data_IF_447208500121
#
_entry.id   IF_447208500121
#
_cell.length_a   1.000
_cell.length_b   1.000
_cell.length_c   1.000
_cell.angle_alpha   90.00
_cell.angle_beta   90.00
_cell.angle_gamma   90.00
#
_symmetry.space_group_name_H-M   'P 1'
#
loop_
_entity.id
_entity.type
_entity.pdbx_description
1 polymer ?
#
# COMPACT_ATOMS: atom_id res chain seq x y z
N UNK A 1 -21.35 -2.34 5.18
CA UNK A 1 -21.39 -1.29 6.26
C UNK A 1 -20.48 0.02 5.63
N UNK A 2 -22.17 0.98 5.52
CA UNK A 2 -20.95 2.43 4.90
C UNK A 2 -20.58 2.99 6.16
N UNK A 3 -19.46 4.03 5.89
CA UNK A 3 -19.03 5.23 6.75
C UNK A 3 -19.18 6.20 5.78
N UNK A 4 -20.25 6.80 5.95
CA UNK A 4 -19.71 8.65 5.19
C UNK A 4 -20.12 8.10 3.44
N UNK A 5 -21.17 7.06 3.35
CA UNK A 5 -21.69 7.57 1.67
C UNK A 5 -20.12 7.35 0.80
N UNK A 6 -19.15 6.77 1.13
CA UNK A 6 -17.90 6.56 -0.01
C UNK A 6 -17.94 5.31 0.11
N UNK A 7 -17.33 4.52 -0.71
CA UNK A 7 -16.71 3.74 -0.92
C UNK A 7 -15.36 3.36 -0.06
N UNK A 8 -15.52 3.08 1.38
CA UNK A 8 -13.87 2.29 1.46
C UNK A 8 -13.39 1.78 0.60
N UNK A 9 -12.10 2.16 0.14
CA UNK A 9 -11.37 1.28 -1.09
C UNK A 9 -10.54 0.72 -0.51
N UNK A 10 -11.19 -0.66 -0.26
CA UNK A 10 -9.82 -1.67 -0.06
C UNK A 10 -8.68 -1.89 -0.57
N UNK A 11 -8.70 -0.93 -1.63
CA UNK A 11 -7.36 -0.89 -2.65
C UNK A 11 -6.31 -0.57 -2.81
N UNK A 12 -6.06 0.25 -1.40
CA UNK A 12 -5.02 1.30 -0.69
C UNK A 12 -5.22 2.63 -1.36
N UNK A 13 -6.15 3.06 -1.76
CA UNK A 13 -6.85 4.43 -2.89
C UNK A 13 -6.00 5.60 -2.06
N UNK A 14 -4.84 5.76 -2.21
CA UNK A 14 -4.13 6.63 -1.58
C UNK A 14 -2.47 6.83 -1.28
N UNK A 15 -2.08 5.09 -0.99
CA UNK A 15 -1.00 5.10 -0.57
C UNK A 15 -0.06 5.01 -1.65
N UNK A 16 0.16 5.43 -2.53
CA UNK A 16 1.17 5.77 -3.86
C UNK A 16 2.47 5.23 -3.22
N UNK A 17 3.52 5.24 -2.16
CA UNK A 17 4.46 4.98 -1.54
C UNK A 17 4.51 3.88 -1.45
N UNK A 18 3.73 3.00 -0.79
CA UNK A 18 3.49 1.64 -0.30
C UNK A 18 3.13 0.54 -1.78
N UNK A 19 2.26 1.05 -2.46
CA UNK A 19 1.79 0.67 -3.61
C UNK A 19 3.10 0.25 -5.18
N UNK A 20 3.80 1.53 -4.29
CA UNK A 20 5.18 1.70 -5.67
C UNK A 20 6.27 0.80 -5.19
N UNK A 21 6.51 0.83 -3.23
CA UNK A 21 7.38 0.03 -2.78
C UNK A 21 7.28 -1.44 -3.32
N UNK A 22 5.92 -1.94 -3.13
CA UNK A 22 5.38 -3.17 -3.37
C UNK A 22 5.53 -3.99 -4.51
N UNK A 23 5.46 -3.04 -5.97
CA UNK A 23 5.50 -3.18 -7.30
C UNK A 23 7.26 -3.41 -7.14
N UNK A 24 8.21 -2.49 -6.93
CA UNK A 24 9.59 -3.03 -6.95
C UNK A 24 10.32 -4.30 -6.50
N UNK A 25 9.44 -4.25 -5.01
CA UNK A 25 9.47 -5.92 -4.49
C UNK A 25 9.04 -6.97 -5.14
N UNK A 26 7.92 -6.67 -6.10
CA UNK A 26 8.11 -8.14 -6.97
C UNK A 26 8.50 -8.06 -8.03
N UNK A 27 8.57 -6.86 -8.69
CA UNK A 27 9.94 -6.89 -9.76
C UNK A 27 11.56 -7.64 -9.73
N UNK A 28 11.72 -7.30 -8.30
CA UNK A 28 13.06 -7.44 -7.79
C UNK A 28 12.80 -9.09 -7.76
N UNK A 29 11.64 -9.55 -6.73
CA UNK A 29 11.56 -11.28 -6.93
C UNK A 29 11.71 -12.03 -7.67
N UNK A 30 10.88 -11.39 -9.10
CA UNK A 30 11.16 -11.84 -10.46
C UNK A 30 11.57 -11.83 -11.10
N UNK A 31 13.08 -10.62 -10.69
CA UNK A 31 13.87 -10.85 -11.96
C UNK A 31 15.11 -11.79 -11.17
N UNK A 32 15.32 -12.11 -9.86
CA UNK A 32 15.78 -13.24 -8.82
C UNK A 32 15.41 -14.43 -9.64
N UNK A 33 13.74 -14.59 -9.44
CA UNK A 33 13.65 -15.88 -10.25
C UNK A 33 14.06 -16.63 -11.13
N UNK A 34 14.12 -15.13 -12.42
CA UNK A 34 14.19 -15.55 -14.13
C UNK A 34 16.30 -15.84 -13.38
N UNK A 35 17.06 -15.08 -13.09
CA UNK A 35 18.26 -15.48 -12.21
C UNK A 35 18.45 -16.40 -12.10
N UNK A 36 17.64 -16.91 -11.05
CA UNK A 36 17.88 -18.46 -10.91
C UNK A 36 17.66 -19.68 -11.53
N UNK A 37 17.02 -19.37 -12.92
CA UNK A 37 16.85 -20.43 -13.53
C UNK A 37 18.26 -19.95 -14.74
N UNK A 38 19.10 -19.75 -14.92
CA UNK A 38 20.42 -19.56 -15.01
C UNK A 38 21.15 -20.31 -14.54
N UNK A 39 20.97 -21.06 -13.31
CA UNK A 39 21.41 -21.90 -13.04
C UNK A 39 21.32 -23.50 -13.17
N UNK A 40 20.11 -23.46 -13.91
CA UNK A 40 19.63 -24.76 -14.15
C UNK A 40 20.67 -25.67 -15.05
N UNK A 41 21.21 -26.84 -14.57
CA UNK A 41 21.55 -27.64 -15.34
C UNK A 41 20.94 -29.06 -15.49
N UNK A 42 21.16 -30.09 -15.81
CA UNK A 42 20.33 -31.35 -15.30
C UNK A 42 20.53 -32.28 -14.18
N UNK A 43 22.37 -31.62 -13.94
CA UNK A 43 23.05 -32.65 -12.93
C UNK A 43 22.15 -32.02 -11.92
N UNK A 44 22.23 -30.66 -11.51
CA UNK A 44 21.90 -29.89 -10.14
C UNK A 44 20.62 -28.99 -10.53
N UNK A 45 19.56 -29.59 -11.29
CA UNK A 45 18.38 -29.16 -11.07
C UNK A 45 17.63 -28.66 -10.12
N UNK A 46 17.70 -29.48 -9.12
CA UNK A 46 17.01 -29.50 -7.57
C UNK A 46 16.76 -28.41 -6.89
N UNK A 47 17.94 -27.53 -6.75
CA UNK A 47 18.54 -26.65 -6.06
C UNK A 47 17.56 -25.30 -6.36
N UNK A 48 18.12 -25.18 -7.45
CA UNK A 48 17.28 -23.34 -8.60
C UNK A 48 16.05 -24.27 -8.30
N UNK A 49 15.36 -25.13 -8.32
CA UNK A 49 13.86 -25.33 -8.38
C UNK A 49 13.75 -25.20 -6.79
N UNK A 50 14.20 -24.87 -5.88
CA UNK A 50 13.61 -24.96 -4.46
C UNK A 50 13.88 -23.72 -4.06
N UNK A 51 14.76 -23.23 -4.90
CA UNK A 51 14.81 -21.49 -4.95
C UNK A 51 13.96 -20.78 -5.58
N UNK A 52 13.33 -20.90 -6.78
CA UNK A 52 12.35 -20.26 -7.40
C UNK A 52 10.92 -20.75 -6.80
N UNK A 53 11.01 -21.90 -6.12
CA UNK A 53 9.56 -22.33 -5.14
C UNK A 53 9.32 -21.50 -3.89
N UNK A 54 10.51 -21.04 -3.42
CA UNK A 54 10.82 -19.83 -2.48
C UNK A 54 10.78 -18.66 -2.22
N UNK A 55 11.17 -18.43 -3.47
CA UNK A 55 11.27 -17.06 -4.07
C UNK A 55 9.32 -16.33 -4.76
N UNK A 56 8.85 -17.85 -4.80
CA UNK A 56 7.33 -17.37 -5.24
C UNK A 56 6.51 -17.74 -4.05
N UNK A 57 6.81 -17.73 -3.18
CA UNK A 57 6.47 -17.78 -1.71
C UNK A 57 6.47 -16.46 -1.18
N UNK A 58 7.56 -16.06 -1.64
CA UNK A 58 8.15 -14.83 -0.82
C UNK A 58 7.63 -13.91 -1.22
N UNK A 59 7.52 -13.50 -2.70
CA UNK A 59 6.55 -12.74 -4.24
C UNK A 59 5.32 -12.42 -3.25
N UNK A 60 4.60 -13.29 -2.66
CA UNK A 60 3.11 -13.26 -1.86
C UNK A 60 3.19 -12.63 -0.61
N UNK A 61 4.06 -13.32 0.59
CA UNK A 61 4.14 -12.83 1.54
C UNK A 61 4.80 -11.55 2.05
N UNK A 62 5.77 -10.83 1.32
CA UNK A 62 6.04 -9.66 1.09
C UNK A 62 5.25 -8.79 1.18
N UNK A 63 4.40 -8.92 -0.09
CA UNK A 63 3.27 -7.36 -0.48
C UNK A 63 2.17 -7.74 0.72
N UNK A 64 1.71 -8.55 1.24
CA UNK A 64 1.12 -9.29 2.05
C UNK A 64 1.01 -8.51 3.16
N UNK A 65 2.40 -8.76 3.80
CA UNK A 65 2.68 -7.71 4.90
C UNK A 65 3.04 -6.25 4.69
N UNK A 66 3.56 -5.80 3.50
CA UNK A 66 3.22 -4.41 3.36
C UNK A 66 2.06 -3.36 3.33
N UNK A 67 1.30 -3.93 2.73
CA UNK A 67 -0.18 -3.90 2.55
C UNK A 67 -0.81 -3.79 3.63
N UNK A 68 -0.83 -5.11 4.44
CA UNK A 68 -1.65 -5.23 5.61
C UNK A 68 -1.10 -4.72 6.94
N UNK A 69 0.09 -3.54 6.57
CA UNK A 69 0.62 -2.64 7.66
C UNK A 69 0.37 -1.44 7.21
N UNK A 70 -0.18 -1.20 5.82
CA UNK A 70 -0.49 0.00 5.63
C UNK A 70 -1.89 0.19 6.48
N UNK A 71 -2.40 -0.51 7.01
CA UNK A 71 -4.09 -0.22 7.58
C UNK A 71 -3.78 -0.36 9.04
N UNK A 72 -2.58 -0.21 9.57
CA UNK A 72 -2.33 -0.63 10.94
C UNK A 72 -2.03 0.24 11.66
N UNK A 73 -2.68 1.53 11.26
CA UNK A 73 -2.77 3.32 12.28
C UNK A 73 -4.02 3.67 11.97
N UNK A 74 -5.31 3.11 12.28
CA UNK A 74 -6.80 3.57 11.71
C UNK A 74 -6.79 5.63 12.65
N UNK A 75 -6.46 5.20 13.82
CA UNK A 75 -5.78 5.82 14.80
C UNK A 75 -5.58 7.52 14.77
N UNK A 76 -3.96 6.92 13.81
CA UNK A 76 -3.60 8.48 13.68
C UNK A 76 -4.30 9.00 12.22
N UNK A 77 -4.67 8.24 11.17
CA UNK A 77 -5.12 9.09 10.00
C UNK A 77 -6.97 9.42 10.54
N UNK A 78 -7.22 8.90 11.64
CA UNK A 78 -8.60 9.35 12.05
C UNK A 78 -8.49 10.71 12.86
N UNK A 79 -7.87 10.64 13.67
CA UNK A 79 -7.28 11.89 14.09
C UNK A 79 -6.62 12.90 13.02
N UNK A 80 -5.89 12.64 11.86
CA UNK A 80 -5.42 13.76 11.09
C UNK A 80 -6.87 14.40 10.36
N UNK A 81 -7.87 13.45 9.84
CA UNK A 81 -8.99 13.82 9.02
C UNK A 81 -9.83 14.44 9.85
N UNK A 82 -9.81 14.43 11.37
CA UNK A 82 -11.34 14.89 12.16
C UNK A 82 -10.29 16.56 12.37
N UNK A 83 -9.19 16.74 12.69
CA UNK A 83 -8.03 17.76 12.89
C UNK A 83 -8.65 18.80 11.35
N UNK A 84 -8.14 18.16 10.00
CA UNK A 84 -8.53 18.86 9.18
C UNK A 84 -9.90 19.24 8.60
N UNK A 85 -11.05 18.58 9.17
CA UNK A 85 -12.32 18.59 9.52
C UNK A 85 -12.58 20.10 10.31
N UNK A 86 -12.03 19.85 11.43
CA UNK A 86 -12.16 21.55 12.31
C UNK A 86 -11.57 22.34 11.38
N UNK A 87 -10.68 22.47 10.83
CA UNK A 87 -10.00 23.71 10.21
C UNK A 87 -10.96 24.08 9.14
N UNK A 88 -11.31 23.01 8.11
CA UNK A 88 -12.25 23.51 7.48
C UNK A 88 -13.30 24.25 7.40
N UNK A 89 -14.17 23.32 8.72
CA UNK A 89 -15.15 24.18 9.39
C UNK A 89 -15.06 25.47 9.68
N UNK A 90 -14.07 26.03 10.57
CA UNK A 90 -13.44 27.26 10.76
C UNK A 90 -13.29 28.43 9.69
N UNK A 91 -12.82 27.88 8.71
CA UNK A 91 -12.08 28.36 7.30
C UNK A 91 -14.06 28.87 6.97
N UNK A 92 -14.30 28.07 6.33
CA UNK A 92 -16.00 28.07 6.29
C UNK A 92 -16.80 29.13 6.97
N UNK A 93 -16.49 29.18 8.21
CA UNK A 93 -17.18 30.16 9.42
C UNK A 93 -16.91 31.62 9.04
N UNK A 94 -15.29 31.83 8.93
CA UNK A 94 -14.90 33.36 8.36
C UNK A 94 -15.01 33.53 7.47
N UNK A 95 -15.77 32.62 6.09
CA UNK A 95 -15.61 33.38 4.63
C UNK A 95 -17.24 33.74 4.83
N UNK A 96 -17.92 32.72 5.62
CA UNK A 96 -19.52 33.08 6.11
C UNK A 96 -19.65 34.49 6.82
N UNK A 97 -18.65 34.74 7.86
CA UNK A 97 -18.68 36.22 8.09
C UNK A 97 -18.09 37.37 7.44
N UNK A 98 -17.32 37.28 7.05
CA UNK A 98 -16.79 38.33 5.76
C UNK A 98 -17.77 38.62 4.57
N UNK A 99 -18.75 37.51 4.14
CA UNK A 99 -19.36 37.48 3.28
C UNK A 99 -20.58 38.46 4.03
N UNK A 100 -21.10 38.22 4.94
CA UNK A 100 -22.38 39.29 5.51
C UNK A 100 -22.09 40.24 6.27
N UNK A 101 -20.84 41.21 5.73
CA UNK A 101 -20.28 42.14 6.24
C UNK A 101 -20.21 43.32 5.15
N UNK A 102 -20.50 43.21 3.91
CA UNK A 102 -20.81 42.93 2.82
C UNK A 102 -22.44 43.90 2.34
#
# INVERSE_FOLDING_TARGET
MYSQGKNKAYSGQGNFAGNFLTLIVCLVIFAAAIFMTSFWNLATAWWPTFLVLGLSVVAFAVPQHILGRSDAHPDKTANENAALASVDAEYRDAIATEQVKH
#
